data_IF_896273708012
#
_entry.id   IF_896273708012
#
_cell.length_a   1.000
_cell.length_b   1.000
_cell.length_c   1.000
_cell.angle_alpha   90.00
_cell.angle_beta   90.00
_cell.angle_gamma   90.00
#
_symmetry.space_group_name_H-M   'P 1'
#
loop_
_entity.id
_entity.type
_entity.pdbx_description
1 polymer ?
#
# COMPACT_ATOMS: atom_id res chain seq x y z
N UNK A 1 -4.96 44.83 6.15
CA UNK A 1 -5.53 44.54 5.03
C UNK A 1 -5.48 42.72 4.98
N UNK A 2 -7.07 42.64 4.30
CA UNK A 2 -7.28 41.41 4.13
C UNK A 2 -6.92 40.22 3.83
N UNK A 3 -5.68 39.79 4.69
CA UNK A 3 -4.55 38.51 4.14
C UNK A 3 -5.50 37.32 4.24
N UNK A 4 -6.69 36.91 5.19
CA UNK A 4 -7.63 35.72 5.46
C UNK A 4 -7.94 35.45 3.59
N UNK A 5 -8.41 36.81 2.91
CA UNK A 5 -9.68 36.65 1.94
C UNK A 5 -8.29 36.00 0.41
N UNK A 6 -6.94 36.93 0.67
CA UNK A 6 -5.95 36.49 -0.07
C UNK A 6 -5.69 35.09 0.19
N UNK A 7 -5.27 34.70 0.75
CA UNK A 7 -4.85 33.11 1.34
C UNK A 7 -6.28 32.54 0.89
N UNK A 8 -7.14 32.86 1.66
CA UNK A 8 -8.72 31.44 0.70
C UNK A 8 -9.06 32.01 -0.94
N UNK A 9 -8.29 33.21 -1.41
CA UNK A 9 -8.92 33.30 -3.04
C UNK A 9 -7.55 32.10 -3.40
N UNK A 10 -6.19 32.52 -3.00
CA UNK A 10 -5.26 31.61 -3.07
C UNK A 10 -5.56 30.17 -3.29
N UNK A 11 -5.81 29.75 -1.90
CA UNK A 11 -6.66 28.25 -2.06
C UNK A 11 -7.60 27.57 -3.47
N UNK A 12 -8.53 28.58 -3.56
CA UNK A 12 -9.66 28.71 -4.56
C UNK A 12 -9.17 28.30 -5.98
N UNK A 13 -7.92 29.54 -6.05
CA UNK A 13 -7.27 29.46 -7.20
C UNK A 13 -6.86 27.99 -7.66
N UNK A 14 -5.59 27.89 -6.37
CA UNK A 14 -4.97 26.71 -6.86
C UNK A 14 -5.69 25.42 -6.84
N UNK A 15 -7.00 24.98 -6.17
CA UNK A 15 -7.78 24.11 -6.24
C UNK A 15 -8.96 24.43 -7.97
N UNK A 16 -8.94 25.51 -8.24
CA UNK A 16 -9.74 25.79 -9.96
C UNK A 16 -7.87 25.49 -10.94
N UNK A 17 -6.75 25.91 -10.26
CA UNK A 17 -5.75 25.80 -11.64
C UNK A 17 -6.04 23.95 -11.53
N UNK A 18 -6.07 23.07 -10.33
CA UNK A 18 -5.74 21.50 -10.31
C UNK A 18 -6.90 21.12 -11.23
N UNK A 19 -8.18 21.12 -10.94
CA UNK A 19 -9.42 20.87 -11.09
C UNK A 19 -8.95 20.88 -13.12
N UNK A 20 -8.43 22.05 -13.27
CA UNK A 20 -8.19 22.46 -14.78
C UNK A 20 -7.35 21.40 -15.41
N UNK A 21 -6.22 21.58 -14.83
CA UNK A 21 -5.26 20.70 -14.93
C UNK A 21 -5.49 19.18 -15.20
N UNK A 22 -6.37 18.76 -14.30
CA UNK A 22 -7.06 17.47 -14.64
C UNK A 22 -8.09 17.06 -15.68
N UNK A 23 -9.07 18.12 -15.78
CA UNK A 23 -9.51 18.69 -16.96
C UNK A 23 -8.93 18.42 -18.47
N UNK A 24 -7.99 19.30 -18.18
CA UNK A 24 -7.16 18.92 -19.71
C UNK A 24 -5.96 18.06 -19.99
N UNK A 25 -5.90 17.17 -19.37
CA UNK A 25 -5.19 15.84 -19.40
C UNK A 25 -3.96 15.96 -18.93
N UNK A 26 -3.48 16.73 -18.21
CA UNK A 26 -2.57 17.04 -17.33
C UNK A 26 -2.23 16.18 -16.29
N UNK A 27 -3.11 15.84 -15.81
CA UNK A 27 -3.07 15.19 -14.24
C UNK A 27 -4.07 14.20 -14.35
N UNK A 28 -3.71 13.09 -13.89
CA UNK A 28 -4.37 11.84 -13.28
C UNK A 28 -5.77 12.29 -13.04
N UNK A 29 -6.90 11.50 -13.09
CA UNK A 29 -8.31 11.63 -12.48
C UNK A 29 -8.10 11.36 -10.83
N UNK A 30 -6.98 10.17 -10.65
CA UNK A 30 -6.55 10.03 -8.79
C UNK A 30 -5.78 10.97 -7.98
N UNK A 31 -5.89 12.32 -8.98
CA UNK A 31 -5.11 13.48 -7.97
C UNK A 31 -5.94 14.03 -7.48
N UNK A 32 -7.32 14.57 -6.97
CA UNK A 32 -8.05 14.58 -5.81
C UNK A 32 -7.63 13.67 -4.86
N UNK A 33 -7.56 12.71 -5.14
CA UNK A 33 -7.38 11.71 -3.77
C UNK A 33 -6.32 11.30 -3.49
N UNK A 34 -5.27 11.31 -4.20
CA UNK A 34 -3.83 11.61 -3.54
C UNK A 34 -3.60 12.64 -2.69
N UNK A 35 -3.94 13.90 -3.10
CA UNK A 35 -4.21 15.34 -2.83
C UNK A 35 -4.67 15.21 -1.28
N UNK A 36 -6.27 14.65 -1.07
CA UNK A 36 -6.74 13.86 0.32
C UNK A 36 -5.82 13.28 1.25
N UNK A 37 -4.91 12.63 0.63
CA UNK A 37 -3.45 11.66 1.38
C UNK A 37 -2.56 12.96 2.07
N UNK A 38 -2.60 14.03 1.60
CA UNK A 38 -1.85 15.15 2.13
C UNK A 38 -2.62 16.20 2.81
N UNK A 39 -3.75 15.56 3.59
CA UNK A 39 -4.46 16.57 3.77
C UNK A 39 -4.08 17.37 5.60
N UNK A 40 -3.04 16.75 6.43
CA UNK A 40 -2.27 17.00 7.11
C UNK A 40 -1.26 17.86 7.01
N UNK A 41 -0.61 18.03 5.25
CA UNK A 41 0.20 19.24 5.39
C UNK A 41 -0.76 20.20 5.11
N UNK A 42 -2.28 20.51 4.50
CA UNK A 42 -2.29 21.40 4.03
C UNK A 42 -3.57 22.23 5.28
N UNK A 43 -3.48 21.36 6.35
CA UNK A 43 -3.72 22.06 7.45
C UNK A 43 -2.65 22.54 8.18
N UNK A 44 -1.26 22.06 7.84
CA UNK A 44 -0.16 22.51 8.48
C UNK A 44 -0.17 24.14 7.92
N UNK A 45 -0.35 24.11 6.42
CA UNK A 45 -0.24 25.42 5.72
C UNK A 45 -0.80 26.04 5.82
N UNK A 46 -2.72 25.44 5.91
CA UNK A 46 -3.83 26.85 6.38
C UNK A 46 -3.58 27.23 7.91
N UNK A 47 -3.29 26.40 9.01
CA UNK A 47 -2.80 27.09 10.31
C UNK A 47 -2.18 27.91 10.44
N UNK A 48 -0.78 27.62 9.64
CA UNK A 48 0.40 28.77 9.23
C UNK A 48 -0.09 30.12 8.93
N UNK A 49 -0.76 29.62 7.65
CA UNK A 49 -1.51 31.21 6.72
C UNK A 49 -2.56 31.94 7.51
N UNK A 50 -3.22 31.41 8.90
CA UNK A 50 -4.04 31.57 9.66
C UNK A 50 -3.31 32.20 10.58
N UNK A 51 -1.68 31.61 11.23
CA UNK A 51 -0.96 32.29 11.97
C UNK A 51 -0.52 33.78 11.80
N UNK A 52 0.12 33.29 10.40
CA UNK A 52 0.31 34.88 9.36
C UNK A 52 0.00 35.91 9.64
N UNK A 53 -1.53 35.39 9.13
CA UNK A 53 -2.70 37.09 9.40
C UNK A 53 -2.88 37.60 11.21
N UNK A 54 -2.66 36.53 11.67
CA UNK A 54 -2.38 37.09 13.28
C UNK A 54 -1.15 38.21 13.40
N UNK A 55 -0.15 37.93 12.95
CA UNK A 55 1.68 38.68 13.11
C UNK A 55 1.78 39.51 12.27
N UNK A 56 0.49 39.92 11.79
CA UNK A 56 0.46 41.15 10.79
C UNK A 56 1.86 40.92 9.74
N UNK A 57 3.05 39.66 9.76
CA UNK A 57 4.13 39.68 9.29
C UNK A 57 4.34 39.41 7.45
N UNK A 58 4.03 40.44 7.22
CA UNK A 58 4.51 39.83 5.31
C UNK A 58 5.28 39.03 4.71
N UNK A 59 6.58 38.49 5.48
CA UNK A 59 7.33 37.97 4.76
C UNK A 59 6.84 36.13 5.43
N UNK A 60 5.81 36.24 6.70
CA UNK A 60 5.03 35.09 6.61
C UNK A 60 4.44 34.78 6.03
N UNK A 61 3.61 35.46 5.23
CA UNK A 61 2.61 34.80 4.43
C UNK A 61 3.37 34.66 2.95
N UNK A 62 4.15 35.32 2.90
CA UNK A 62 4.75 35.13 1.28
C UNK A 62 5.60 33.71 1.25
N UNK A 63 6.24 33.33 2.20
CA UNK A 63 7.01 32.20 2.69
C UNK A 63 5.66 30.79 2.83
N UNK A 64 4.52 31.21 3.35
CA UNK A 64 3.30 30.19 2.88
C UNK A 64 2.87 30.21 1.59
N UNK A 65 2.46 31.50 0.99
CA UNK A 65 2.12 31.22 -0.53
C UNK A 65 3.90 30.29 -1.54
N UNK A 66 4.47 31.13 -1.29
CA UNK A 66 5.68 30.05 -1.63
C UNK A 66 5.83 28.57 -1.40
N UNK A 67 5.47 28.25 -0.18
CA UNK A 67 5.30 26.49 0.27
C UNK A 67 3.85 26.16 -0.52
N UNK A 68 3.09 27.01 -0.93
CA UNK A 68 1.89 26.07 -1.45
C UNK A 68 2.17 26.15 -3.12
N UNK A 69 2.77 27.38 -3.78
CA UNK A 69 3.07 27.03 -5.43
C UNK A 69 4.08 26.28 -5.09
N UNK A 70 4.88 26.45 -4.69
CA UNK A 70 6.04 25.91 -4.52
C UNK A 70 5.83 23.99 -4.40
N UNK A 71 4.87 23.58 -3.03
CA UNK A 71 4.85 22.17 -3.02
C UNK A 71 3.58 21.77 -3.81
N UNK A 72 3.00 23.29 -4.72
CA UNK A 72 2.04 22.11 -5.85
C UNK A 72 2.73 22.25 -7.15
N UNK A 73 3.61 23.03 -7.20
CA UNK A 73 4.75 22.52 -8.76
C UNK A 73 5.66 21.61 -8.10
N UNK A 74 6.36 21.14 -7.33
CA UNK A 74 7.02 20.31 -6.84
C UNK A 74 6.30 19.21 -6.99
N UNK A 75 4.72 19.06 -6.46
CA UNK A 75 4.27 17.65 -6.47
C UNK A 75 3.67 17.38 -7.49
N UNK A 76 3.24 18.16 -8.82
CA UNK A 76 3.20 17.59 -10.05
C UNK A 76 4.35 17.45 -11.29
N UNK A 77 5.92 18.30 -10.73
CA UNK A 77 6.60 17.56 -11.27
C UNK A 77 7.30 16.23 -10.93
N UNK A 78 6.94 15.69 -9.39
CA UNK A 78 7.15 14.86 -8.95
C UNK A 78 6.08 13.56 -9.18
N UNK A 79 4.84 14.06 -9.64
CA UNK A 79 4.09 12.85 -10.22
C UNK A 79 3.95 12.60 -11.93
N UNK A 80 4.92 13.42 -12.55
CA UNK A 80 5.23 13.21 -13.81
C UNK A 80 6.19 12.67 -13.60
N UNK A 81 7.40 12.70 -13.24
CA UNK A 81 8.59 11.71 -13.02
C UNK A 81 8.03 10.24 -12.21
N UNK A 82 6.83 10.36 -11.93
CA UNK A 82 6.26 8.89 -11.37
C UNK A 82 5.77 8.58 -12.14
N UNK A 83 4.78 9.49 -13.14
CA UNK A 83 4.17 8.80 -14.69
C UNK A 83 4.48 8.20 -15.46
N UNK A 84 6.08 8.76 -15.36
CA UNK A 84 7.01 7.84 -16.31
C UNK A 84 7.88 6.61 -16.01
N UNK A 85 7.55 6.59 -14.83
CA UNK A 85 8.04 5.12 -14.12
C UNK A 85 6.75 4.28 -14.39
N UNK A 86 6.47 3.22 -14.83
CA UNK A 86 5.16 2.37 -15.02
C UNK A 86 5.38 1.86 -13.77
N UNK A 87 4.37 1.18 -13.42
CA UNK A 87 3.68 0.81 -12.17
C UNK A 87 4.57 0.01 -11.86
N UNK A 88 5.84 -0.06 -10.69
CA UNK A 88 6.46 -1.02 -10.60
C UNK A 88 6.04 -2.75 -10.36
N UNK A 89 6.27 -3.32 -11.28
CA UNK A 89 5.82 -4.89 -11.58
C UNK A 89 7.32 -5.52 -11.05
N UNK A 90 6.88 -5.94 -10.24
CA UNK A 90 8.20 -7.52 -9.42
C UNK A 90 7.08 -8.54 -9.69
N UNK A 91 7.69 -10.13 -10.31
CA UNK A 91 7.66 -10.96 -9.99
C UNK A 91 8.29 -11.98 -9.85
N UNK A 92 8.40 -12.88 -8.86
CA UNK A 92 9.50 -13.67 -8.67
C UNK A 92 9.05 -14.56 -8.33
N UNK A 93 9.24 -15.92 -8.48
CA UNK A 93 9.13 -17.21 -8.36
C UNK A 93 10.22 -18.07 -6.94
N UNK A 94 9.48 -18.58 -6.47
CA UNK A 94 10.87 -19.58 -5.85
C UNK A 94 9.91 -20.96 -5.49
N UNK A 95 10.71 -22.08 -6.30
CA UNK A 95 10.63 -23.51 -6.67
C UNK A 95 10.91 -24.55 -5.72
N UNK A 96 9.67 -24.98 -4.51
CA UNK A 96 9.53 -25.39 -3.63
C UNK A 96 9.57 -26.79 -3.80
N UNK A 97 10.45 -27.34 -4.84
CA UNK A 97 10.64 -29.07 -5.20
C UNK A 97 11.85 -28.26 -5.21
N UNK A 98 12.71 -28.03 -5.60
CA UNK A 98 13.94 -27.78 -5.04
C UNK A 98 14.36 -27.55 -3.82
N UNK A 99 13.65 -26.91 -2.72
CA UNK A 99 13.47 -26.73 -1.51
C UNK A 99 13.45 -27.63 -0.59
N UNK A 100 12.89 -28.89 -1.18
CA UNK A 100 12.35 -29.94 -0.21
C UNK A 100 11.14 -29.67 0.75
N UNK A 101 10.87 -28.84 0.79
CA UNK A 101 9.18 -28.12 1.54
C UNK A 101 7.98 -28.89 1.57
N UNK A 102 7.85 -29.24 3.00
CA UNK A 102 6.21 -30.30 2.55
C UNK A 102 5.02 -29.43 3.20
N UNK A 103 5.74 -28.43 4.16
CA UNK A 103 4.59 -27.24 4.65
C UNK A 103 5.22 -26.12 4.16
N UNK A 104 4.34 -25.09 4.38
CA UNK A 104 4.40 -23.64 3.76
C UNK A 104 3.96 -22.44 4.77
N UNK A 105 4.66 -21.73 5.43
CA UNK A 105 4.18 -20.54 6.36
C UNK A 105 4.34 -19.43 5.40
N UNK A 106 2.95 -18.50 5.22
CA UNK A 106 3.34 -17.29 4.50
C UNK A 106 2.78 -16.47 5.24
N UNK A 107 3.50 -15.12 5.57
CA UNK A 107 3.36 -14.67 6.83
C UNK A 107 3.36 -13.01 5.87
N UNK A 108 2.43 -12.55 5.99
CA UNK A 108 2.33 -10.96 4.88
C UNK A 108 2.21 -9.76 6.17
N UNK A 109 2.95 -8.98 6.19
CA UNK A 109 2.23 -7.43 6.71
C UNK A 109 1.83 -6.33 5.78
N UNK A 110 0.99 -5.17 5.81
CA UNK A 110 0.14 -5.08 4.86
C UNK A 110 -0.18 -3.31 5.11
N UNK A 111 0.55 -2.35 5.47
CA UNK A 111 -0.16 -1.20 5.42
C UNK A 111 -1.11 -0.34 5.28
N UNK A 112 -0.79 -0.54 3.56
CA UNK A 112 -1.82 0.30 2.74
C UNK A 112 -2.05 -1.14 1.13
N UNK A 113 -3.12 -0.88 0.85
CA UNK A 113 -3.66 -1.80 -0.43
C UNK A 113 -4.26 -3.13 -0.49
N UNK A 114 -4.10 -3.82 -1.71
CA UNK A 114 -4.75 -5.01 -1.43
C UNK A 114 -3.49 -6.09 -1.47
N UNK A 115 -4.08 -7.22 -0.57
CA UNK A 115 -2.94 -8.93 -0.83
C UNK A 115 -4.06 -9.51 -1.39
N UNK A 116 -3.81 -10.51 -2.26
CA UNK A 116 -4.67 -11.40 -2.93
C UNK A 116 -3.84 -12.39 -2.63
N UNK A 117 -4.70 -13.67 -1.82
CA UNK A 117 -3.82 -15.07 -1.36
C UNK A 117 -4.21 -15.91 -2.73
N UNK A 118 -4.24 -16.68 -3.64
CA UNK A 118 -4.76 -17.76 -4.19
C UNK A 118 -3.90 -19.10 -4.50
N UNK A 119 -4.41 -20.23 -5.07
CA UNK A 119 -3.92 -21.61 -5.24
C UNK A 119 -3.03 -20.47 -6.74
N UNK A 120 -2.11 -21.13 -7.08
CA UNK A 120 -1.23 -21.59 -8.48
C UNK A 120 -1.91 -22.38 -8.99
N UNK A 121 -1.52 -22.54 -10.80
CA UNK A 121 -2.19 -22.80 -11.82
C UNK A 121 -2.06 -24.91 -11.43
N UNK A 122 -2.34 -25.54 -11.85
CA UNK A 122 -2.50 -26.84 -11.43
C UNK A 122 -1.01 -27.50 -12.37
N UNK A 123 -0.24 -27.83 -11.93
CA UNK A 123 1.06 -28.56 -12.32
C UNK A 123 2.38 -27.50 -11.85
N UNK A 124 1.57 -26.26 -11.06
CA UNK A 124 2.99 -25.14 -10.55
C UNK A 124 3.50 -25.56 -8.83
N UNK A 125 4.53 -26.24 -9.01
CA UNK A 125 5.37 -26.35 -7.62
C UNK A 125 6.10 -25.01 -7.44
N UNK A 126 6.08 -24.25 -7.75
CA UNK A 126 6.89 -22.89 -6.67
C UNK A 126 5.72 -22.24 -6.74
N UNK A 127 6.66 -21.40 -5.45
CA UNK A 127 5.27 -20.08 -4.85
C UNK A 127 5.44 -18.79 -5.56
N UNK A 128 4.54 -18.33 -6.28
CA UNK A 128 4.79 -16.92 -7.07
C UNK A 128 3.84 -15.93 -6.05
N UNK A 129 4.99 -14.61 -6.74
CA UNK A 129 4.64 -13.63 -6.14
C UNK A 129 5.15 -12.40 -7.24
N UNK A 130 3.46 -11.87 -7.03
CA UNK A 130 3.32 -10.73 -7.80
C UNK A 130 3.38 -9.41 -6.77
N UNK A 131 3.97 -8.28 -7.11
CA UNK A 131 3.81 -6.93 -6.50
C UNK A 131 3.54 -5.91 -7.60
N UNK A 132 2.87 -5.16 -7.19
CA UNK A 132 2.32 -4.04 -8.54
C UNK A 132 2.30 -2.76 -7.49
N UNK A 133 2.57 -1.51 -8.06
CA UNK A 133 2.87 -0.07 -7.29
C UNK A 133 3.43 -0.38 -6.18
N UNK A 134 4.69 -0.92 -5.52
CA UNK A 134 5.62 -0.62 -4.17
C UNK A 134 5.83 0.85 -4.67
N UNK A 135 5.72 1.25 -3.31
CA UNK A 135 6.81 2.74 -3.16
C UNK A 135 7.56 2.45 -1.78
N UNK A 136 8.85 3.01 -3.15
CA UNK A 136 9.98 2.73 -2.01
C UNK A 136 11.31 2.02 -3.14
N UNK A 137 12.37 2.68 -2.95
CA UNK A 137 13.72 1.85 -3.39
C UNK A 137 13.37 0.28 -3.48
N UNK A 138 14.10 -0.69 -4.08
CA UNK A 138 14.06 -1.82 -4.50
C UNK A 138 14.00 -2.88 -3.33
N UNK A 139 14.25 -2.26 -2.55
CA UNK A 139 14.75 -2.87 -1.20
C UNK A 139 13.47 -3.71 -0.27
N UNK A 140 12.20 -3.27 -0.71
CA UNK A 140 10.83 -4.45 -0.75
C UNK A 140 11.59 -5.77 -1.07
N UNK A 141 12.01 -6.42 -0.79
CA UNK A 141 12.09 -8.32 -1.16
C UNK A 141 11.34 -8.71 -0.21
N UNK A 142 11.25 -9.94 -0.42
CA UNK A 142 10.90 -11.05 0.31
C UNK A 142 11.78 -11.86 1.16
N UNK A 143 11.42 -12.27 2.22
CA UNK A 143 12.29 -13.42 2.63
C UNK A 143 11.56 -14.70 2.70
N UNK A 144 12.23 -15.60 2.09
CA UNK A 144 12.21 -16.93 1.98
C UNK A 144 13.29 -17.62 2.43
N UNK A 145 12.65 -18.44 3.42
CA UNK A 145 13.48 -19.45 4.45
C UNK A 145 13.11 -20.29 4.55
N UNK A 146 14.03 -21.85 4.37
CA UNK A 146 13.69 -23.52 4.81
C UNK A 146 14.49 -23.78 5.59
N UNK A 147 13.60 -24.07 6.89
CA UNK A 147 13.49 -24.94 8.20
C UNK A 147 13.48 -26.28 8.23
N UNK A 148 14.55 -27.17 8.10
CA UNK A 148 14.23 -28.92 7.80
C UNK A 148 13.20 -29.01 6.33
N UNK A 149 12.08 -29.61 6.75
CA UNK A 149 10.70 -29.59 5.55
C UNK A 149 9.89 -28.71 5.53
N UNK A 150 9.96 -27.58 6.43
CA UNK A 150 9.26 -26.19 6.70
C UNK A 150 9.46 -24.89 5.57
N UNK A 151 8.80 -25.00 4.76
CA UNK A 151 9.54 -22.87 4.00
C UNK A 151 8.56 -22.08 4.83
N UNK A 152 9.03 -20.56 5.11
CA UNK A 152 8.78 -19.73 5.14
C UNK A 152 9.04 -18.54 4.24
N UNK A 153 7.91 -17.94 3.99
CA UNK A 153 8.09 -17.01 3.10
C UNK A 153 6.99 -15.50 3.90
N UNK A 154 8.13 -14.70 3.99
CA UNK A 154 7.99 -13.43 4.96
C UNK A 154 8.28 -12.21 3.98
N UNK A 155 7.08 -11.57 3.57
CA UNK A 155 6.93 -9.99 3.07
C UNK A 155 6.37 -9.00 4.59
N UNK A 156 6.98 -7.55 4.02
CA UNK A 156 8.13 -7.49 3.60
C UNK A 156 9.38 -8.20 4.22
N UNK A 157 10.33 -7.90 3.77
CA UNK A 157 12.10 -8.51 3.50
C UNK A 157 12.66 -7.47 5.13
N UNK A 158 12.11 -6.42 4.68
CA UNK A 158 12.71 -5.38 5.44
C UNK A 158 11.62 -4.43 5.78
N UNK A 159 11.30 -4.06 7.26
CA UNK A 159 10.93 -3.13 7.15
C UNK A 159 10.99 -1.65 7.51
N UNK A 160 10.27 -0.95 7.03
CA UNK A 160 10.47 0.78 6.15
C UNK A 160 11.23 1.31 7.71
N UNK A 161 11.96 2.31 7.49
CA UNK A 161 12.37 3.25 8.94
C UNK A 161 11.98 3.59 9.90
N UNK A 162 10.29 3.64 9.99
CA UNK A 162 9.50 3.69 11.43
C UNK A 162 9.10 1.91 11.72
N UNK A 163 8.97 0.72 11.32
CA UNK A 163 8.30 -0.17 11.25
C UNK A 163 7.58 -0.40 10.36
N UNK A 164 6.86 0.53 9.59
CA UNK A 164 5.94 0.39 9.33
C UNK A 164 6.48 -0.57 7.30
N UNK A 165 5.55 -1.21 7.27
CA UNK A 165 5.34 -2.41 5.56
C UNK A 165 5.04 -1.25 4.98
N UNK A 166 6.13 -0.99 3.84
CA UNK A 166 5.71 0.20 2.46
C UNK A 166 4.53 -0.27 2.14
N UNK A 167 3.50 0.79 1.67
CA UNK A 167 2.77 0.73 1.09
C UNK A 167 2.79 0.20 -0.56
N UNK A 168 2.12 -0.96 -0.95
CA UNK A 168 1.77 -1.78 -2.28
C UNK A 168 0.66 -1.56 -2.70
N UNK A 169 0.12 -1.38 -3.81
CA UNK A 169 -0.80 -0.92 -4.34
C UNK A 169 -1.71 -2.47 -4.35
N UNK A 170 -1.09 -3.38 -5.18
CA UNK A 170 -1.11 -4.84 -4.67
C UNK A 170 -0.42 -6.43 -4.73
N UNK A 171 -0.17 -6.68 -3.60
CA UNK A 171 0.53 -7.99 -3.47
C UNK A 171 -0.13 -8.84 -3.32
N UNK A 172 0.02 -10.01 -4.49
CA UNK A 172 -0.15 -11.60 -5.19
C UNK A 172 0.25 -12.45 -4.44
N UNK A 173 0.16 -13.25 -4.06
CA UNK A 173 1.29 -14.90 -3.67
C UNK A 173 0.33 -15.84 -4.13
N UNK A 174 0.72 -16.32 -4.95
CA UNK A 174 0.01 -18.20 -5.49
C UNK A 174 0.78 -18.94 -5.03
N UNK A 175 0.25 -20.10 -4.49
CA UNK A 175 0.85 -20.81 -4.08
C UNK A 175 0.36 -22.24 -4.12
N UNK A 176 0.92 -23.79 -4.20
CA UNK A 176 0.51 -25.20 -4.85
C UNK A 176 -0.35 -25.30 -4.13
N UNK A 177 -1.37 -25.73 -4.46
CA UNK A 177 -2.79 -26.34 -3.90
C UNK A 177 -2.65 -27.71 -2.68
N UNK A 178 -1.50 -28.21 -2.86
CA UNK A 178 -1.20 -29.95 -2.58
C UNK A 178 -0.17 -29.57 -1.13
N UNK A 179 -0.15 -28.26 -0.80
CA UNK A 179 0.86 -28.52 -0.05
C UNK A 179 0.18 -27.59 1.73
N UNK A 180 0.64 -28.15 2.76
CA UNK A 180 -0.27 -27.63 4.10
C UNK A 180 0.32 -26.18 4.04
N UNK A 181 -0.32 -25.36 3.72
CA UNK A 181 -0.21 -23.45 4.05
C UNK A 181 -0.73 -23.12 5.75
N UNK A 182 0.08 -22.51 6.42
CA UNK A 182 -0.24 -21.51 7.44
C UNK A 182 -0.41 -20.11 6.98
N UNK A 183 -1.47 -19.30 6.90
CA UNK A 183 -1.37 -17.85 6.54
C UNK A 183 -1.65 -16.90 7.35
N UNK A 184 -0.60 -16.40 7.47
CA UNK A 184 -0.68 -15.29 8.97
C UNK A 184 -0.61 -13.92 8.01
N UNK A 185 -1.62 -12.95 8.40
CA UNK A 185 -1.80 -11.86 7.97
C UNK A 185 -2.19 -10.48 8.91
N UNK A 186 -1.28 -9.85 8.47
CA UNK A 186 -1.16 -8.58 9.55
C UNK A 186 -1.59 -7.18 8.76
N UNK A 187 -2.77 -6.70 8.51
CA UNK A 187 -3.25 -5.64 7.94
C UNK A 187 -3.94 -4.39 8.52
N UNK A 188 -2.86 -3.32 8.07
CA UNK A 188 -3.03 -2.00 8.63
C UNK A 188 -3.63 -1.06 7.10
N UNK A 189 -5.21 -0.48 7.54
CA UNK A 189 -5.69 0.10 6.66
C UNK A 189 -5.72 -0.55 5.13
N UNK A 190 -5.45 -2.00 4.96
CA UNK A 190 -5.53 -2.82 4.10
C UNK A 190 -6.95 -3.89 3.65
N UNK A 191 -6.95 -4.45 2.27
CA UNK A 191 -8.24 -5.12 2.04
C UNK A 191 -6.79 -6.49 1.58
N UNK A 192 -7.75 -7.47 2.22
CA UNK A 192 -7.34 -8.89 1.96
C UNK A 192 -8.88 -10.09 1.41
N UNK A 193 -7.68 -10.82 0.32
CA UNK A 193 -8.89 -11.96 -0.37
C UNK A 193 -7.82 -12.61 -0.47
N UNK A 194 -8.04 -13.93 0.26
CA UNK A 194 -8.06 -15.35 0.15
C UNK A 194 -9.06 -16.24 -0.23
N UNK A 195 -8.84 -17.46 -1.53
CA UNK A 195 -9.08 -17.77 -1.83
C UNK A 195 -8.34 -18.94 -1.90
N UNK A 196 -9.43 -20.20 -1.05
CA UNK A 196 -8.64 -21.30 -0.30
C UNK A 196 -9.20 -22.64 -0.79
N UNK A 197 -10.46 -22.19 -1.91
CA UNK A 197 -11.08 -23.29 -2.46
C UNK A 197 -10.12 -24.94 -3.40
N UNK A 198 -8.77 -24.08 -3.22
CA UNK A 198 -7.82 -25.17 -4.01
C UNK A 198 -6.62 -25.33 -3.27
N UNK A 199 -6.23 -24.79 -1.89
CA UNK A 199 -5.54 -25.11 -1.24
C UNK A 199 -5.80 -25.95 -0.17
N UNK A 200 -4.85 -26.53 0.59
CA UNK A 200 -4.59 -27.22 1.64
C UNK A 200 -4.59 -26.21 3.20
N UNK A 201 -5.13 -25.08 3.16
CA UNK A 201 -4.97 -24.38 4.15
C UNK A 201 -5.22 -25.29 5.67
N UNK A 202 -4.10 -24.77 6.47
CA UNK A 202 -4.19 -25.98 8.05
C UNK A 202 -4.45 -24.69 8.44
N UNK A 203 -3.66 -23.52 8.91
CA UNK A 203 -4.00 -22.91 9.75
C UNK A 203 -3.97 -20.63 9.01
N UNK A 204 -5.48 -20.22 9.31
CA UNK A 204 -5.17 -18.99 9.29
C UNK A 204 -5.59 -17.85 10.49
N UNK A 205 -4.68 -17.42 10.41
CA UNK A 205 -4.15 -15.95 11.61
C UNK A 205 -4.40 -14.92 10.75
N UNK A 206 -5.47 -13.46 11.14
CA UNK A 206 -5.80 -12.64 10.75
C UNK A 206 -5.52 -11.60 11.84
N UNK A 207 -5.26 -10.54 11.81
CA UNK A 207 -4.60 -9.18 12.19
C UNK A 207 -5.51 -7.91 11.39
N UNK A 208 -6.23 -7.71 11.80
CA UNK A 208 -6.89 -6.48 11.10
C UNK A 208 -6.94 -5.25 12.03
N UNK A 209 -6.30 -4.28 12.20
CA UNK A 209 -6.65 -2.79 11.92
C UNK A 209 -7.32 -1.76 10.70
N UNK A 210 -8.33 -1.44 11.06
CA UNK A 210 -8.88 -0.19 10.03
C UNK A 210 -8.98 -1.28 8.34
N UNK A 211 -8.87 -2.38 8.62
CA UNK A 211 -8.65 -3.21 7.03
C UNK A 211 -10.36 -4.46 7.07
N UNK A 212 -9.89 -4.66 6.38
CA UNK A 212 -11.22 -5.78 5.23
C UNK A 212 -10.72 -6.96 5.13
N UNK A 213 -11.27 -8.33 5.07
CA UNK A 213 -11.09 -9.40 4.83
C UNK A 213 -11.90 -10.25 4.03
N UNK A 214 -11.93 -10.64 3.09
CA UNK A 214 -12.62 -11.44 2.44
C UNK A 214 -12.39 -13.47 2.15
N UNK A 215 -12.55 -13.98 2.83
CA UNK A 215 -11.79 -15.77 2.57
C UNK A 215 -13.31 -16.27 2.00
N UNK A 216 -12.62 -16.99 1.08
CA UNK A 216 -13.62 -17.78 0.01
C UNK A 216 -12.75 -19.33 0.39
N UNK A 217 -13.89 -20.01 0.68
CA UNK A 217 -13.50 -21.64 1.24
C UNK A 217 -14.32 -22.71 0.70
N UNK A 218 -14.34 -23.88 0.02
CA UNK A 218 -15.40 -24.95 0.22
C UNK A 218 -15.08 -25.88 1.20
N UNK A 219 -15.81 -27.03 1.40
CA UNK A 219 -15.74 -28.00 2.32
C UNK A 219 -14.54 -28.51 2.24
N UNK A 220 -13.90 -29.08 1.24
CA UNK A 220 -12.67 -29.57 0.82
C UNK A 220 -11.20 -28.80 1.73
N UNK A 221 -11.82 -26.81 1.41
CA UNK A 221 -9.98 -26.24 1.79
C UNK A 221 -10.17 -25.41 2.65
N UNK A 222 -11.23 -26.40 3.93
CA UNK A 222 -11.54 -25.46 4.91
C UNK A 222 -10.69 -25.35 5.79
N UNK A 223 -9.66 -24.42 6.41
CA UNK A 223 -8.91 -24.65 7.14
C UNK A 223 -9.24 -25.29 8.95
N UNK A 224 -8.58 -26.12 9.15
CA UNK A 224 -8.80 -26.64 10.18
C UNK A 224 -9.06 -25.08 11.47
N UNK A 225 -8.35 -24.20 11.85
CA UNK A 225 -8.30 -23.35 12.57
C UNK A 225 -8.22 -21.90 11.45
N UNK A 226 -9.49 -21.11 11.90
CA UNK A 226 -9.48 -19.80 11.52
C UNK A 226 -9.33 -18.95 12.79
N UNK A 227 -8.55 -17.57 12.92
CA UNK A 227 -8.29 -16.84 13.89
C UNK A 227 -8.93 -15.26 13.51
N UNK A 228 -8.85 -14.48 13.99
CA UNK A 228 -9.25 -12.54 13.70
C UNK A 228 -9.07 -12.26 14.82
N UNK A 229 -8.20 -11.27 14.48
CA UNK A 229 -7.67 -10.34 15.84
C UNK A 229 -7.96 -8.71 15.62
N UNK A 230 -8.47 -8.11 15.99
CA UNK A 230 -7.67 -6.65 16.04
C UNK A 230 -8.79 -5.65 15.47
N UNK A 231 -8.98 -4.61 15.13
CA UNK A 231 -9.97 -3.44 15.14
C UNK A 231 -10.51 -3.21 13.55
N UNK A 232 -11.43 -3.79 13.46
CA UNK A 232 -12.15 -3.73 12.14
C UNK A 232 -12.97 -2.53 11.98
#
# INVERSE_FOLDING_TARGET
MNFGKFAFGALILAIGVLLLAVRLGFAHPDTPMFLLRYWPLLLIAFGLAFLAGVIKNPFLGCFAILLILGGTVLGIFWMNQQSKRGPSRGASSVDLGKANVTSLAVRVRSFAGAFDFRAAPPRTSGVSIGLQGVAGDSAVGYRFEVTGKKGALEWPQTQGGFGIPPPAAKLEVRVPGTLPVALHWNGWFASMRADLERIEAARCTLHEVFSSSRIEFDDAGRPEEIRVWGFA
#
